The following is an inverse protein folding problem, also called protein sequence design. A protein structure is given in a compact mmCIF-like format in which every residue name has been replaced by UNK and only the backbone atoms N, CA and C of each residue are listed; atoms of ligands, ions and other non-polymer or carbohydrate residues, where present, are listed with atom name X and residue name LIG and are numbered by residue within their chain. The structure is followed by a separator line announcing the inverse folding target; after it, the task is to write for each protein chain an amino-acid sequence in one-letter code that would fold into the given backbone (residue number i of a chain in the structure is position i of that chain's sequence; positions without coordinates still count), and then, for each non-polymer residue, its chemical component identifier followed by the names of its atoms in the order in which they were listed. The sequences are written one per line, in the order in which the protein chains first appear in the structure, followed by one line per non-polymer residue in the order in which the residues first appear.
data_IF_051142143445
#
_entry.id   IF_051142143445
#
_cell.length_a   1.000
_cell.length_b   1.000
_cell.length_c   1.000
_cell.angle_alpha   90.00
_cell.angle_beta   90.00
_cell.angle_gamma   90.00
#
_symmetry.space_group_name_H-M   'P 1'
#
loop_
_entity.id
_entity.type
_entity.pdbx_description
1 polymer ?
#
# COMPACT_ATOMS: atom_id res chain seq x y z
N UNK A 1 -17.07 24.94 -65.12
CA UNK A 1 -17.22 25.40 -64.06
C UNK A 1 -19.03 25.07 -63.67
N UNK A 2 -19.74 24.86 -63.93
CA UNK A 2 -21.09 24.37 -63.01
C UNK A 2 -21.13 23.15 -62.52
N UNK A 3 -19.99 21.73 -63.09
CA UNK A 3 -19.87 20.18 -62.84
C UNK A 3 -19.17 20.30 -60.84
N UNK A 4 -18.49 21.17 -61.06
CA UNK A 4 -17.37 21.45 -59.87
C UNK A 4 -18.52 22.07 -58.68
N UNK A 5 -19.39 23.03 -59.27
CA UNK A 5 -20.31 23.75 -58.05
C UNK A 5 -21.39 22.10 -57.95
N UNK A 6 -21.79 21.40 -58.68
CA UNK A 6 -22.67 20.36 -58.18
C UNK A 6 -22.30 19.32 -57.39
N UNK A 7 -21.47 18.89 -57.83
CA UNK A 7 -20.42 17.83 -56.84
C UNK A 7 -19.34 18.56 -55.43
N UNK A 8 -19.35 20.22 -54.97
CA UNK A 8 -19.39 20.28 -53.67
C UNK A 8 -20.34 20.50 -53.34
N UNK A 9 -21.84 20.61 -53.85
CA UNK A 9 -22.99 20.98 -53.23
C UNK A 9 -23.54 19.33 -53.04
N UNK A 10 -23.23 18.22 -53.49
CA UNK A 10 -23.68 16.69 -53.59
C UNK A 10 -22.48 16.39 -52.04
N UNK A 11 -21.28 16.86 -52.31
CA UNK A 11 -20.49 16.51 -50.96
C UNK A 11 -21.06 16.79 -49.52
N UNK A 12 -21.16 18.52 -49.64
CA UNK A 12 -21.79 19.27 -48.79
C UNK A 12 -23.02 18.53 -48.09
N UNK A 13 -24.36 18.06 -49.03
CA UNK A 13 -25.40 17.71 -48.10
C UNK A 13 -25.00 16.02 -47.32
N UNK A 14 -24.24 15.20 -48.06
CA UNK A 14 -23.84 14.06 -47.38
C UNK A 14 -23.31 14.03 -46.35
N UNK A 15 -22.14 15.52 -46.06
CA UNK A 15 -22.00 15.65 -44.57
C UNK A 15 -23.34 16.01 -43.14
N UNK A 16 -24.42 16.90 -43.72
CA UNK A 16 -25.52 16.79 -43.06
C UNK A 16 -26.31 15.67 -42.76
N UNK A 17 -26.01 14.47 -42.93
CA UNK A 17 -26.59 12.83 -42.80
C UNK A 17 -25.72 12.11 -42.07
N UNK A 18 -24.33 12.57 -41.55
CA UNK A 18 -24.04 11.69 -40.26
C UNK A 18 -24.96 11.91 -39.65
N UNK A 19 -25.33 11.09 -38.78
CA UNK A 19 -26.15 10.62 -37.68
C UNK A 19 -24.65 10.90 -36.27
N UNK A 20 -25.34 12.42 -35.87
CA UNK A 20 -24.57 12.46 -34.61
C UNK A 20 -24.80 11.07 -33.49
N UNK A 21 -23.93 10.45 -33.63
CA UNK A 21 -23.84 9.32 -32.84
C UNK A 21 -23.25 10.43 -31.64
N UNK A 22 -24.23 10.48 -30.43
CA UNK A 22 -24.17 10.39 -29.16
C UNK A 22 -23.37 9.84 -28.27
N UNK A 23 -22.23 9.68 -28.55
CA UNK A 23 -21.77 8.82 -27.23
C UNK A 23 -22.28 8.73 -26.12
N UNK A 24 -23.32 8.09 -25.72
CA UNK A 24 -23.58 8.14 -24.78
C UNK A 24 -22.64 7.26 -23.74
N UNK A 25 -21.55 8.21 -23.14
CA UNK A 25 -20.69 7.48 -22.03
C UNK A 25 -21.72 7.10 -20.98
N UNK A 26 -21.72 5.69 -21.23
CA UNK A 26 -22.53 4.75 -20.19
C UNK A 26 -21.63 5.25 -18.67
N UNK A 27 -22.12 6.24 -17.90
CA UNK A 27 -21.30 6.44 -16.60
C UNK A 27 -21.28 4.96 -16.43
N UNK A 28 -19.96 4.08 -15.81
CA UNK A 28 -19.69 3.05 -15.46
C UNK A 28 -20.30 2.96 -14.08
N UNK A 29 -21.16 2.28 -13.44
CA UNK A 29 -21.44 2.49 -12.13
C UNK A 29 -20.50 2.19 -11.32
N UNK A 30 -19.79 2.54 -10.53
CA UNK A 30 -18.79 2.63 -9.53
C UNK A 30 -19.02 1.67 -8.09
N UNK A 31 -18.90 0.28 -8.24
CA UNK A 31 -19.82 -0.64 -7.34
C UNK A 31 -18.32 -0.70 -6.36
N UNK A 32 -18.63 -0.55 -4.98
CA UNK A 32 -17.90 -0.92 -3.86
C UNK A 32 -18.54 -1.47 -2.93
N UNK A 33 -17.92 -1.95 -1.25
CA UNK A 33 -18.31 -2.82 -0.90
C UNK A 33 -17.69 -2.27 0.74
N UNK A 34 -18.00 -0.87 0.34
CA UNK A 34 -17.33 -0.15 1.72
C UNK A 34 -17.86 -0.02 2.91
N UNK A 35 -19.72 -0.86 3.12
CA UNK A 35 -20.13 -0.98 3.51
C UNK A 35 -20.60 -2.73 4.11
N UNK A 36 -19.44 -3.11 3.92
CA UNK A 36 -19.25 -4.70 3.52
C UNK A 36 -20.47 -5.33 3.13
N UNK A 37 -21.09 -4.36 1.83
CA UNK A 37 -22.14 -4.61 1.23
C UNK A 37 -22.07 -4.32 -0.44
N UNK A 38 -22.31 -4.63 -1.54
CA UNK A 38 -22.15 -4.31 -2.67
C UNK A 38 -23.08 -3.19 -3.05
N UNK A 39 -22.67 -2.00 -3.13
CA UNK A 39 -23.44 -0.45 -3.25
C UNK A 39 -22.19 0.13 -3.84
N UNK A 40 -23.29 0.65 -4.71
CA UNK A 40 -22.84 1.83 -6.03
C UNK A 40 -22.22 3.04 -4.77
N UNK A 41 -21.37 3.61 -5.54
CA UNK A 41 -20.29 4.61 -4.47
C UNK A 41 -21.61 6.10 -4.71
N UNK A 42 -22.25 6.03 -5.16
CA UNK A 42 -23.37 7.43 -5.34
C UNK A 42 -24.09 7.13 -4.33
N UNK A 43 -24.56 6.19 -3.77
CA UNK A 43 -25.54 5.89 -2.72
C UNK A 43 -25.27 5.48 -1.67
N UNK A 44 -23.83 5.55 -1.17
CA UNK A 44 -23.14 5.27 -0.06
C UNK A 44 -23.07 6.95 1.03
N UNK A 45 -23.47 6.74 1.72
CA UNK A 45 -23.33 8.22 2.81
C UNK A 45 -21.95 8.40 3.48
N UNK A 46 -21.24 8.02 2.28
CA UNK A 46 -20.07 8.57 3.07
C UNK A 46 -18.68 8.79 2.43
N UNK A 47 -17.79 9.27 2.59
CA UNK A 47 -16.50 10.27 1.18
C UNK A 47 -15.60 8.81 1.47
N UNK A 48 -15.92 8.48 0.06
CA UNK A 48 -15.30 7.19 -0.55
C UNK A 48 -14.47 7.67 -2.21
N UNK A 49 -12.98 7.21 -1.91
CA UNK A 49 -12.45 7.58 -3.23
C UNK A 49 -11.97 6.34 -3.62
N UNK A 50 -12.65 5.74 -5.24
CA UNK A 50 -12.27 4.35 -5.33
C UNK A 50 -10.99 4.84 -7.11
N UNK A 51 -10.21 3.54 -6.56
CA UNK A 51 -8.91 3.67 -7.98
C UNK A 51 -9.15 2.21 -8.73
N UNK A 52 -9.47 2.52 -9.85
CA UNK A 52 -10.44 1.29 -10.74
C UNK A 52 -8.65 0.65 -11.20
N UNK A 53 -8.40 -1.04 -11.54
CA UNK A 53 -7.35 -1.27 -11.79
C UNK A 53 -6.65 -0.70 -13.51
N UNK A 54 -7.82 -0.21 -13.98
CA UNK A 54 -7.75 1.02 -15.48
C UNK A 54 -6.66 2.52 -15.05
N UNK A 55 -7.19 2.84 -14.04
CA UNK A 55 -6.59 4.30 -13.50
C UNK A 55 -6.03 4.25 -13.40
N UNK A 56 -5.34 2.68 -12.29
CA UNK A 56 -3.92 2.20 -11.75
C UNK A 56 -3.13 2.48 -13.12
N UNK A 57 -2.87 1.62 -13.78
CA UNK A 57 -2.11 0.96 -15.17
C UNK A 57 -2.19 2.67 -16.13
N UNK A 58 -3.37 2.89 -16.45
CA UNK A 58 -3.20 4.28 -17.04
C UNK A 58 -1.85 5.49 -16.26
N UNK A 59 -1.92 5.71 -15.08
CA UNK A 59 -1.21 6.19 -14.36
C UNK A 59 0.21 5.85 -14.12
N UNK A 60 0.42 4.37 -14.35
CA UNK A 60 1.75 3.66 -14.10
C UNK A 60 1.67 3.83 -12.31
N UNK A 61 0.75 3.61 -12.34
CA UNK A 61 0.74 3.42 -10.26
C UNK A 61 0.86 1.86 -9.64
N UNK A 62 2.09 1.04 -9.50
CA UNK A 62 2.48 0.05 -9.08
C UNK A 62 2.51 -0.26 -7.58
N UNK A 63 2.97 1.05 -7.01
CA UNK A 63 3.10 0.94 -5.33
C UNK A 63 1.94 1.72 -4.82
N UNK A 64 1.92 1.14 -3.43
CA UNK A 64 0.91 1.77 -2.48
C UNK A 64 1.39 3.58 -2.37
N UNK A 65 2.75 3.63 -2.31
CA UNK A 65 2.96 5.30 -1.62
C UNK A 65 2.76 6.12 -2.90
N UNK A 66 2.57 5.57 -4.39
CA UNK A 66 2.22 6.41 -5.48
C UNK A 66 0.89 6.84 -5.87
N UNK A 67 -0.05 5.81 -4.96
CA UNK A 67 -1.34 6.35 -5.62
C UNK A 67 -1.89 7.36 -4.15
N UNK A 68 -1.01 6.99 -2.89
CA UNK A 68 -0.98 7.79 -1.36
C UNK A 68 -1.00 9.14 -1.71
N UNK A 69 0.05 9.21 -2.38
CA UNK A 69 0.41 10.62 -2.24
C UNK A 69 -0.53 11.34 -3.91
N UNK A 70 -1.39 10.62 -4.27
CA UNK A 70 -2.55 11.06 -5.65
C UNK A 70 -3.44 11.83 -4.63
N UNK A 71 -3.94 11.22 -3.15
CA UNK A 71 -4.80 11.63 -2.58
C UNK A 71 -5.03 12.67 -1.67
N UNK A 72 -6.07 13.59 -2.19
CA UNK A 72 -6.51 14.66 -0.88
C UNK A 72 -6.54 14.53 0.22
N UNK A 73 -5.91 14.73 1.02
CA UNK A 73 -5.90 15.08 2.45
C UNK A 73 -5.21 13.40 2.86
N UNK A 74 -4.56 12.81 2.34
CA UNK A 74 -3.88 11.85 2.79
C UNK A 74 -1.87 12.58 2.54
N UNK A 75 -1.07 11.97 3.53
CA UNK A 75 0.10 12.37 3.45
C UNK A 75 0.82 11.22 3.66
N UNK A 76 2.18 10.58 3.41
CA UNK A 76 2.74 9.66 3.39
C UNK A 76 4.19 9.97 4.33
N UNK A 77 4.27 10.93 5.19
CA UNK A 77 5.70 10.97 6.15
C UNK A 77 6.90 10.07 5.89
N UNK A 78 6.55 8.57 5.91
CA UNK A 78 7.14 7.99 6.21
C UNK A 78 6.81 6.43 5.55
N UNK A 79 6.84 7.07 3.72
CA UNK A 79 6.53 5.91 2.81
C UNK A 79 5.24 5.82 2.77
N UNK A 80 5.33 4.22 2.61
CA UNK A 80 4.40 3.38 2.35
C UNK A 80 3.21 2.40 3.81
N UNK A 81 4.76 2.53 5.00
CA UNK A 81 4.59 2.21 6.29
C UNK A 81 3.91 3.34 6.92
N UNK A 82 3.94 4.93 6.92
CA UNK A 82 3.16 5.29 7.46
C UNK A 82 2.52 6.38 6.98
N UNK A 83 1.01 6.54 7.22
CA UNK A 83 0.45 7.52 6.26
C UNK A 83 -0.29 8.15 7.14
N UNK A 84 -0.94 9.01 6.55
CA UNK A 84 -2.07 10.03 7.52
C UNK A 84 -3.27 10.35 6.47
N UNK A 85 -4.62 9.82 6.83
CA UNK A 85 -5.62 10.34 6.57
C UNK A 85 -6.03 12.07 7.34
N UNK A 86 -6.46 12.66 6.96
CA UNK A 86 -7.17 13.95 7.64
C UNK A 86 -6.34 13.85 9.19
N UNK A 87 -4.78 14.18 9.10
CA UNK A 87 -3.69 14.06 10.05
C UNK A 87 -3.88 13.30 11.26
N UNK A 88 -4.55 12.18 10.50
CA UNK A 88 -4.28 11.28 12.09
C UNK A 88 -4.08 10.03 11.01
N UNK A 89 -2.69 9.40 11.91
CA UNK A 89 -1.71 8.65 11.60
C UNK A 89 -2.07 7.13 11.49
N UNK A 90 -1.37 6.10 10.59
CA UNK A 90 -1.64 4.64 11.05
C UNK A 90 -1.06 4.41 12.72
N UNK A 91 -0.16 5.33 13.10
CA UNK A 91 0.31 4.76 14.43
C UNK A 91 1.70 5.10 13.50
N UNK A 92 3.07 5.04 15.01
CA UNK A 92 4.52 5.06 14.92
C UNK A 92 4.58 3.37 15.49
N UNK A 93 5.27 2.86 14.99
CA UNK A 93 5.48 1.74 15.68
C UNK A 93 5.71 1.39 17.00
N UNK A 94 6.28 2.07 17.81
CA UNK A 94 6.38 2.07 19.07
C UNK A 94 5.86 2.76 20.23
N UNK A 95 4.95 3.78 19.59
CA UNK A 95 4.53 4.83 20.35
C UNK A 95 3.21 5.38 20.56
N UNK A 96 2.31 4.92 19.24
CA UNK A 96 0.94 5.29 19.37
C UNK A 96 -0.03 4.19 18.89
N UNK A 97 -1.16 3.88 18.95
CA UNK A 97 -2.06 2.95 18.15
C UNK A 97 -2.67 3.74 16.65
N UNK A 98 -2.22 3.31 15.59
CA UNK A 98 -3.01 3.66 14.45
C UNK A 98 -4.03 4.00 14.95
N UNK A 99 -4.56 4.75 13.89
CA UNK A 99 -5.64 5.47 13.83
C UNK A 99 -6.40 5.80 12.55
N UNK A 100 -5.89 4.52 11.62
CA UNK A 100 -6.05 4.56 10.17
C UNK A 100 -5.54 3.38 9.97
N UNK A 101 -6.37 2.23 9.30
CA UNK A 101 -6.29 0.92 8.97
C UNK A 101 -5.85 0.53 7.22
N UNK A 102 -5.11 -0.15 6.91
CA UNK A 102 -4.72 -1.07 5.62
C UNK A 102 -5.90 -2.84 5.86
N UNK A 103 -7.03 -2.94 4.59
CA UNK A 103 -6.85 -4.17 4.64
C UNK A 103 -7.31 -4.97 3.12
N UNK A 104 -6.70 -6.08 3.37
CA UNK A 104 -7.12 -6.92 2.14
C UNK A 104 -7.87 -7.38 2.08
N UNK A 105 -8.64 -6.92 0.99
CA UNK A 105 -10.54 -7.39 1.21
C UNK A 105 -11.03 -7.10 2.67
N UNK A 106 -11.27 -8.47 3.35
CA UNK A 106 -12.08 -7.94 4.11
C UNK A 106 -11.54 -8.04 6.02
N UNK A 107 -10.22 -8.24 5.56
CA UNK A 107 -9.18 -8.71 6.65
C UNK A 107 -7.90 -7.58 6.48
N UNK A 108 -7.25 -7.31 7.70
CA UNK A 108 -6.30 -6.31 7.69
C UNK A 108 -4.81 -7.04 7.55
N UNK A 109 -4.51 -6.11 6.76
CA UNK A 109 -3.52 -6.66 5.94
C UNK A 109 -2.91 -5.56 4.44
N UNK A 110 -1.84 -5.30 3.71
CA UNK A 110 -1.55 -4.35 3.00
C UNK A 110 -0.80 -4.98 1.73
N UNK A 111 -0.39 -4.75 0.44
CA UNK A 111 0.37 -5.21 -0.29
C UNK A 111 1.25 -4.66 -0.68
N UNK A 112 2.39 -4.95 -1.12
CA UNK A 112 4.05 -3.77 -1.68
C UNK A 112 3.54 -3.97 -3.03
N UNK A 113 2.94 -4.99 -3.60
CA UNK A 113 2.43 -4.33 -5.18
C UNK A 113 1.61 -4.69 -5.52
N UNK A 114 0.63 -3.44 -6.61
CA UNK A 114 -0.63 -2.82 -7.02
C UNK A 114 -0.98 -4.04 -8.25
N UNK A 115 -0.18 -4.68 -8.92
CA UNK A 115 -0.51 -5.40 -10.03
C UNK A 115 -1.31 -6.31 -9.54
N UNK A 116 -2.64 -6.77 -10.89
CA UNK A 116 -3.58 -7.21 -10.79
C UNK A 116 -4.97 -6.90 -9.03
N UNK A 117 -5.00 -5.74 -8.92
CA UNK A 117 -5.50 -5.51 -7.87
C UNK A 117 -6.42 -4.44 -8.83
N UNK A 118 -8.10 -5.12 -8.57
CA UNK A 118 -9.10 -4.76 -9.45
C UNK A 118 -9.46 -3.10 -8.46
N UNK A 119 -9.23 -2.68 -7.78
CA UNK A 119 -9.57 -1.72 -7.19
C UNK A 119 -8.73 -1.24 -5.76
N UNK A 120 -8.68 0.05 -5.71
CA UNK A 120 -8.45 0.53 -3.97
C UNK A 120 -9.74 1.49 -3.83
N UNK A 121 -10.04 1.32 -2.45
CA UNK A 121 -11.21 1.95 -2.08
C UNK A 121 -10.13 2.28 -0.82
N UNK A 122 -10.83 3.93 -0.64
CA UNK A 122 -10.22 4.75 0.65
C UNK A 122 -11.54 5.58 1.16
N UNK A 123 -11.78 4.94 2.04
CA UNK A 123 -12.81 5.02 3.57
C UNK A 123 -12.13 6.26 4.06
N UNK A 124 -12.80 7.74 4.01
CA UNK A 124 -12.39 8.78 4.90
C UNK A 124 -13.29 9.28 6.11
N UNK A 125 -12.64 9.07 7.38
CA UNK A 125 -13.52 9.17 8.81
C UNK A 125 -13.78 7.94 9.38
N UNK A 126 -14.24 8.06 10.62
CA UNK A 126 -14.74 6.80 11.55
C UNK A 126 -15.54 5.67 10.64
N UNK A 127 -14.78 4.27 10.83
CA UNK A 127 -15.13 3.53 10.62
C UNK A 127 -15.03 1.92 11.46
N UNK A 128 -15.26 2.40 12.85
CA UNK A 128 -14.77 1.55 13.82
C UNK A 128 -15.44 0.52 14.23
N UNK A 129 -16.89 0.75 13.32
CA UNK A 129 -18.24 -0.43 13.65
C UNK A 129 -18.04 -1.40 12.32
N UNK A 130 -17.45 -1.07 11.56
CA UNK A 130 -17.29 -2.24 10.53
C UNK A 130 -15.74 -2.71 10.13
N UNK A 131 -15.15 -1.89 10.46
CA UNK A 131 -13.24 -2.74 10.36
C UNK A 131 -12.75 -2.52 11.80
N UNK A 132 -13.41 -2.24 12.50
CA UNK A 132 -12.81 -2.65 14.57
C UNK A 132 -12.09 -0.96 14.94
N UNK A 133 -10.99 -2.18 15.80
CA UNK A 133 -10.16 -0.54 16.46
C UNK A 133 -9.32 -0.01 15.04
N UNK A 134 -9.09 1.43 15.26
CA UNK A 134 -7.82 1.83 14.79
C UNK A 134 -8.13 2.34 13.39
N UNK A 135 -9.47 2.09 12.98
CA UNK A 135 -10.06 3.42 11.90
C UNK A 135 -11.08 4.51 12.23
N UNK A 136 -10.09 5.88 13.04
CA UNK A 136 -11.03 6.56 13.09
C UNK A 136 -11.01 7.34 11.93
N UNK A 137 -9.42 7.42 11.59
CA UNK A 137 -9.23 8.71 10.27
C UNK A 137 -9.73 8.25 8.96
N UNK A 138 -9.75 6.74 8.65
CA UNK A 138 -10.08 5.94 7.73
C UNK A 138 -9.59 5.06 7.38
N UNK A 139 -9.59 4.43 6.41
CA UNK A 139 -9.43 2.44 5.66
C UNK A 139 -8.83 2.78 4.35
N UNK A 140 -8.01 1.47 4.23
CA UNK A 140 -7.64 1.77 3.00
C UNK A 140 -8.08 0.26 2.50
N UNK A 141 -8.94 -0.02 1.39
CA UNK A 141 -8.43 -1.12 1.25
C UNK A 141 -8.58 -1.48 0.00
N UNK A 142 -7.63 -2.91 -0.30
CA UNK A 142 -7.55 -3.35 -1.40
C UNK A 142 -8.09 -4.82 -2.32
N UNK A 143 -8.90 -4.51 -2.88
CA UNK A 143 -10.09 -5.23 -3.93
C UNK A 143 -9.11 -6.22 -4.58
N UNK A 144 -8.46 -7.63 -4.48
CA UNK A 144 -7.82 -8.35 -5.07
C UNK A 144 -9.08 -8.40 -6.76
N UNK A 145 -8.36 -8.86 -8.28
CA UNK A 145 -9.23 -9.50 -9.13
C UNK A 145 -9.83 -10.91 -8.92
N UNK A 146 -10.87 -11.44 -8.74
CA UNK A 146 -10.62 -12.86 -8.48
C UNK A 146 -11.03 -13.97 -8.91
N UNK A 147 -10.46 -14.92 -9.30
CA UNK A 147 -10.57 -16.23 -9.64
C UNK A 147 -11.59 -16.29 -11.02
N UNK A 148 -11.66 -16.53 -12.35
CA UNK A 148 -12.74 -16.61 -12.92
C UNK A 148 -12.92 -17.99 -14.04
N UNK A 149 -14.32 -18.51 -14.05
CA UNK A 149 -14.29 -19.72 -14.72
C UNK A 149 -14.55 -19.34 -16.33
N UNK A 150 -14.51 -18.13 -16.53
CA UNK A 150 -15.15 -17.44 -18.43
C UNK A 150 -14.26 -18.52 -19.25
N UNK A 151 -12.72 -18.29 -18.69
CA UNK A 151 -11.65 -18.49 -19.59
C UNK A 151 -9.89 -18.78 -19.13
N UNK A 152 -9.18 -19.32 -19.51
CA UNK A 152 -7.91 -18.96 -19.05
C UNK A 152 -7.56 -17.64 -19.74
N UNK A 153 -7.06 -17.13 -18.67
CA UNK A 153 -5.88 -16.16 -18.81
C UNK A 153 -4.71 -15.66 -18.36
N UNK A 154 -3.38 -14.80 -19.19
CA UNK A 154 -2.84 -14.88 -18.82
C UNK A 154 -1.87 -13.41 -19.02
N UNK A 155 -1.30 -12.63 -18.32
CA UNK A 155 -0.57 -11.59 -18.31
C UNK A 155 0.92 -11.31 -18.01
N UNK A 156 1.54 -10.59 -18.51
CA UNK A 156 3.09 -10.28 -17.82
C UNK A 156 3.32 -9.24 -18.11
N UNK A 157 3.79 -8.23 -16.93
CA UNK A 157 4.53 -6.97 -17.41
C UNK A 157 6.08 -7.14 -17.22
N UNK A 158 6.64 -6.35 -17.80
CA UNK A 158 8.13 -6.13 -17.59
C UNK A 158 8.55 -4.88 -17.34
N UNK A 159 8.98 -4.08 -16.69
CA UNK A 159 9.53 -3.21 -16.19
C UNK A 159 10.68 -2.49 -16.11
N UNK A 160 11.63 -1.59 -16.48
CA UNK A 160 12.93 -1.69 -16.59
C UNK A 160 13.13 -0.32 -15.71
N UNK A 161 13.67 0.02 -14.58
CA UNK A 161 13.67 1.54 -13.67
C UNK A 161 14.96 2.01 -13.98
N UNK A 162 15.07 3.37 -14.52
CA UNK A 162 16.60 3.79 -14.99
C UNK A 162 16.49 5.35 -14.13
N UNK A 163 17.42 5.35 -12.97
CA UNK A 163 16.98 6.71 -12.04
C UNK A 163 18.47 7.04 -12.01
N UNK A 164 18.48 8.65 -12.93
CA UNK A 164 19.66 9.31 -13.05
C UNK A 164 20.95 9.50 -11.99
N UNK A 165 20.24 9.00 -10.53
CA UNK A 165 21.18 9.47 -9.24
C UNK A 165 21.76 8.31 -9.02
N UNK A 166 20.99 6.92 -9.49
CA UNK A 166 21.20 5.57 -8.91
C UNK A 166 22.65 4.93 -9.53
N UNK A 167 23.17 4.26 -8.84
CA UNK A 167 24.43 3.43 -9.23
C UNK A 167 24.25 2.29 -10.15
N UNK A 168 22.70 1.97 -10.00
CA UNK A 168 21.87 0.51 -10.14
C UNK A 168 20.85 0.97 -11.03
N UNK A 169 20.62 0.30 -12.43
CA UNK A 169 19.04 0.34 -12.44
C UNK A 169 18.20 -1.05 -12.46
N UNK A 170 16.78 -0.51 -11.73
CA UNK A 170 15.90 -1.55 -11.44
C UNK A 170 15.20 -2.03 -12.38
N UNK A 171 14.56 -3.29 -11.81
CA UNK A 171 13.35 -3.61 -12.87
C UNK A 171 11.97 -4.07 -12.11
N UNK A 172 11.24 -4.22 -12.61
CA UNK A 172 9.88 -5.33 -12.00
C UNK A 172 9.45 -6.06 -13.30
N UNK A 173 8.84 -7.76 -12.46
CA UNK A 173 8.32 -8.54 -13.29
C UNK A 173 7.37 -9.02 -12.69
N UNK A 174 6.27 -9.23 -13.22
CA UNK A 174 4.83 -9.18 -12.89
C UNK A 174 4.08 -10.13 -13.62
N UNK A 175 3.80 -11.24 -12.67
CA UNK A 175 2.89 -12.57 -13.89
C UNK A 175 1.71 -12.72 -12.99
N UNK A 176 0.67 -12.95 -13.93
CA UNK A 176 -0.54 -13.29 -13.79
C UNK A 176 -1.42 -14.21 -14.37
N UNK A 177 -1.86 -15.46 -14.02
CA UNK A 177 -2.43 -16.77 -14.60
C UNK A 177 -3.36 -16.81 -13.82
N UNK A 178 -4.97 -16.88 -14.73
CA UNK A 178 -6.02 -17.55 -14.27
C UNK A 178 -6.60 -18.74 -14.79
N UNK A 179 -7.13 -19.62 -14.18
CA UNK A 179 -7.20 -21.07 -14.45
C UNK A 179 -8.53 -21.65 -14.28
N UNK A 180 -9.77 -21.51 -15.23
CA UNK A 180 -10.42 -22.67 -15.32
C UNK A 180 -10.63 -24.24 -15.29
N UNK A 181 -10.80 -24.09 -13.56
CA UNK A 181 -10.47 -25.80 -13.46
C UNK A 181 -11.67 -26.71 -13.61
N UNK A 182 -13.27 -26.10 -13.36
CA UNK A 182 -14.16 -26.63 -13.78
C UNK A 182 -15.04 -25.73 -14.08
N UNK A 183 -16.70 -25.52 -14.57
CA UNK A 183 -17.55 -24.79 -14.53
C UNK A 183 -17.86 -24.15 -13.17
N UNK A 184 -17.19 -24.30 -11.98
CA UNK A 184 -17.47 -23.97 -10.91
C UNK A 184 -16.28 -23.44 -9.45
N UNK A 185 -14.69 -23.69 -10.46
CA UNK A 185 -13.96 -23.73 -9.71
C UNK A 185 -12.79 -23.33 -11.04
N UNK A 186 -12.28 -22.04 -10.48
CA UNK A 186 -11.22 -20.77 -10.79
C UNK A 186 -10.58 -21.28 -10.11
N UNK A 187 -8.81 -21.31 -10.59
CA UNK A 187 -7.44 -20.45 -9.53
C UNK A 187 -7.02 -19.25 -10.26
N UNK A 188 -6.64 -18.50 -9.66
CA UNK A 188 -5.67 -17.45 -10.21
C UNK A 188 -4.13 -17.23 -9.10
N UNK A 189 -3.34 -17.39 -9.99
CA UNK A 189 -1.83 -17.24 -9.11
C UNK A 189 -1.48 -15.87 -9.56
N UNK A 190 -0.63 -15.24 -8.87
CA UNK A 190 -0.02 -13.73 -9.56
C UNK A 190 1.24 -14.01 -8.49
N UNK A 191 2.13 -13.63 -9.24
CA UNK A 191 3.68 -13.56 -8.68
C UNK A 191 4.55 -11.77 -9.16
N UNK A 192 4.83 -10.97 -8.57
CA UNK A 192 5.38 -9.87 -8.40
C UNK A 192 6.77 -10.23 -8.13
N UNK A 193 7.69 -9.49 -8.59
CA UNK A 193 9.17 -8.88 -8.05
C UNK A 193 9.74 -7.32 -8.67
N UNK A 194 9.86 -6.85 -7.77
CA UNK A 194 10.42 -5.58 -8.22
C UNK A 194 11.96 -5.08 -7.66
N UNK A 195 12.68 -4.54 -8.44
CA UNK A 195 13.82 -3.80 -7.63
C UNK A 195 14.01 -2.37 -7.68
N UNK A 196 14.09 -1.38 -7.03
CA UNK A 196 13.46 0.14 -7.14
C UNK A 196 14.96 0.66 -6.49
N UNK A 197 16.09 0.74 -7.30
CA UNK A 197 17.26 1.65 -7.12
C UNK A 197 17.14 2.44 -6.49
N UNK A 198 18.44 2.51 -5.22
CA UNK A 198 18.59 3.87 -4.17
C UNK A 198 18.79 4.68 -5.11
N UNK A 199 18.82 5.67 -4.55
CA UNK A 199 19.94 7.08 -4.59
C UNK A 199 21.13 8.29 -3.80
N UNK A 200 20.74 7.33 -2.33
CA UNK A 200 21.52 8.01 -1.65
C UNK A 200 22.85 7.43 -1.31
N UNK A 201 23.69 7.99 -0.76
CA UNK A 201 25.23 7.41 -0.46
C UNK A 201 25.44 7.85 0.91
N UNK A 202 25.87 6.42 1.56
CA UNK A 202 26.43 6.89 2.89
C UNK A 202 27.96 6.71 3.09
N UNK A 203 28.74 7.78 3.37
CA UNK A 203 30.18 7.77 2.95
C UNK A 203 30.97 7.32 3.76
N UNK A 204 30.11 6.83 5.21
CA UNK A 204 31.34 5.91 6.13
C UNK A 204 31.54 4.64 5.85
N UNK A 205 30.57 4.14 4.87
CA UNK A 205 30.46 2.89 4.81
C UNK A 205 30.86 2.82 2.84
N UNK A 206 30.88 3.57 2.44
CA UNK A 206 31.16 3.70 0.98
C UNK A 206 30.12 3.53 -0.05
N UNK A 207 28.80 3.02 0.29
CA UNK A 207 27.66 2.53 -0.21
C UNK A 207 27.01 3.56 -0.56
N UNK A 208 26.65 3.46 -2.01
CA UNK A 208 25.84 4.24 -2.81
C UNK A 208 24.36 4.17 -3.46
N UNK A 209 24.22 2.67 -3.07
CA UNK A 209 22.72 2.48 -2.96
C UNK A 209 21.59 2.55 -2.27
N UNK A 210 21.91 3.23 -1.22
CA UNK A 210 20.80 3.56 0.15
C UNK A 210 19.56 3.82 -0.40
N UNK A 211 18.61 3.21 0.36
CA UNK A 211 16.86 3.56 -0.45
C UNK A 211 16.78 2.55 -1.56
N UNK A 212 17.66 1.24 -1.73
CA UNK A 212 17.36 0.16 -2.81
C UNK A 212 16.16 -0.42 -1.82
N UNK A 213 15.41 -0.73 -2.77
CA UNK A 213 14.08 -1.87 -2.14
C UNK A 213 14.03 -2.70 -3.04
N UNK A 214 13.65 -3.85 -2.16
CA UNK A 214 13.06 -5.00 -3.32
C UNK A 214 12.19 -5.26 -2.39
N UNK A 215 11.60 -6.08 -3.52
CA UNK A 215 9.56 -6.53 -2.82
C UNK A 215 9.61 -7.68 -3.66
N UNK A 216 8.99 -8.83 -3.18
CA UNK A 216 8.37 -9.84 -3.79
C UNK A 216 7.00 -10.44 -3.03
N UNK A 217 6.42 -10.95 -3.89
CA UNK A 217 4.52 -11.22 -3.32
C UNK A 217 4.67 -12.09 -4.31
N UNK A 218 3.88 -13.17 -3.73
CA UNK A 218 3.20 -14.45 -4.07
C UNK A 218 1.61 -14.39 -3.52
N UNK A 219 0.43 -14.73 -4.63
CA UNK A 219 -0.59 -14.59 -4.28
C UNK A 219 -1.01 -16.43 -5.21
N UNK A 220 -1.82 -16.55 -4.07
CA UNK A 220 -2.85 -17.82 -4.70
C UNK A 220 -3.71 -17.70 -4.44
N UNK A 221 -5.05 -17.82 -5.35
CA UNK A 221 -6.64 -17.66 -5.23
C UNK A 221 -7.08 -19.09 -5.69
N UNK A 222 -8.34 -19.58 -4.88
CA UNK A 222 -9.00 -20.42 -5.35
C UNK A 222 -10.38 -19.82 -5.25
N UNK A 223 -11.67 -19.91 -6.21
CA UNK A 223 -12.83 -19.33 -6.18
C UNK A 223 -13.60 -20.72 -6.82
N UNK A 224 -14.87 -20.89 -5.64
CA UNK A 224 -16.14 -21.71 -6.03
C UNK A 224 -17.31 -21.66 -5.92
N UNK A 225 -17.68 -21.31 -6.74
CA UNK A 225 -19.31 -20.69 -7.03
C UNK A 225 -20.29 -21.86 -7.72
N UNK A 226 -21.47 -22.61 -6.79
CA UNK A 226 -22.24 -23.49 -7.05
C UNK A 226 -23.25 -22.79 -6.54
N UNK A 227 -24.44 -22.70 -7.77
CA UNK A 227 -25.90 -22.26 -6.87
C UNK A 227 -25.64 -20.95 -5.93
N UNK A 228 -26.34 -20.89 -4.11
CA UNK A 228 -25.81 -20.01 -2.79
C UNK A 228 -24.86 -19.91 -2.42
N UNK A 229 -23.51 -20.98 -3.01
CA UNK A 229 -22.70 -21.12 -2.19
C UNK A 229 -21.07 -20.06 -3.08
N UNK A 230 -20.54 -19.53 -2.43
CA UNK A 230 -19.72 -18.70 -3.04
C UNK A 230 -18.09 -19.01 -1.99
N UNK A 231 -17.15 -20.22 -2.33
CA UNK A 231 -16.53 -20.04 -1.32
C UNK A 231 -14.96 -19.26 -1.78
N UNK A 232 -14.17 -18.12 -1.72
CA UNK A 232 -13.05 -17.86 -1.89
C UNK A 232 -11.86 -17.88 -0.70
N UNK A 233 -10.46 -18.79 -1.60
CA UNK A 233 -9.36 -18.66 -0.33
C UNK A 233 -8.33 -17.93 -1.40
N UNK A 234 -7.70 -17.48 -0.15
CA UNK A 234 -6.38 -16.35 -0.93
C UNK A 234 -5.00 -17.09 0.38
N UNK A 235 -4.22 -17.20 -0.43
CA UNK A 235 -3.20 -16.92 0.44
C UNK A 235 -1.83 -16.00 -0.36
N UNK A 236 -1.53 -15.71 0.27
CA UNK A 236 -0.35 -14.50 -0.15
C UNK A 236 0.38 -14.44 0.33
N UNK A 237 1.96 -14.18 0.38
CA UNK A 237 3.04 -14.17 0.86
C UNK A 237 4.03 -13.19 0.36
N UNK A 238 4.49 -11.93 1.15
CA UNK A 238 5.44 -11.18 0.61
C UNK A 238 6.22 -10.66 1.16
N UNK A 239 7.98 -10.58 0.62
CA UNK A 239 9.35 -10.78 1.11
C UNK A 239 9.54 -9.18 0.72
N UNK A 240 9.53 -8.12 1.94
CA UNK A 240 10.06 -6.80 1.27
C UNK A 240 11.80 -6.96 1.94
N UNK A 241 12.61 -5.86 1.12
CA UNK A 241 13.98 -6.03 1.85
C UNK A 241 14.09 -4.16 1.52
N UNK A 242 14.62 -3.59 2.08
CA UNK A 242 15.09 -1.90 1.99
C UNK A 242 16.21 -1.91 2.66
N UNK A 243 17.28 -1.23 1.87
CA UNK A 243 18.42 -0.65 1.95
C UNK A 243 18.94 0.53 2.69
N UNK A 244 18.20 1.02 4.11
CA UNK A 244 17.83 2.68 4.49
C UNK A 244 17.25 2.54 4.38
N UNK A 245 16.77 3.87 4.97
CA UNK A 245 15.46 4.61 4.96
C UNK A 245 15.82 5.73 3.64
N UNK A 246 14.32 5.74 2.88
CA UNK A 246 14.86 6.43 1.58
C UNK A 246 14.89 7.86 1.81
N UNK A 247 14.51 8.33 3.02
CA UNK A 247 14.33 10.11 3.51
C UNK A 247 15.49 10.59 4.17
N UNK A 248 16.51 9.96 4.56
CA UNK A 248 17.66 10.48 5.46
C UNK A 248 18.75 10.87 4.30
N UNK A 249 18.63 11.88 3.92
CA UNK A 249 19.52 13.29 3.52
C UNK A 249 19.75 13.96 5.09
N UNK A 250 20.89 14.15 5.17
CA UNK A 250 20.66 15.24 6.41
C UNK A 250 20.43 16.41 5.78
N UNK A 251 19.67 16.23 4.73
CA UNK A 251 19.13 17.66 4.32
C UNK A 251 19.54 18.97 4.56
N UNK A 252 19.48 18.98 5.47
CA UNK A 252 19.49 20.71 6.65
C UNK A 252 20.15 21.24 6.20
N UNK A 253 21.47 20.35 6.57
CA UNK A 253 22.95 21.05 7.03
C UNK A 253 23.96 20.59 6.14
N UNK A 254 24.35 20.56 4.89
CA UNK A 254 25.95 19.82 4.49
C UNK A 254 26.98 19.85 5.88
N UNK A 255 27.31 18.63 6.18
CA UNK A 255 29.11 18.39 6.67
C UNK A 255 28.78 19.04 8.34
N UNK A 256 26.96 18.95 8.49
CA UNK A 256 27.40 19.23 10.25
C UNK A 256 26.19 18.12 10.41
N UNK A 257 26.56 17.54 12.02
CA UNK A 257 25.95 16.66 12.53
C UNK A 257 25.38 17.59 13.96
N UNK A 258 24.19 17.46 14.29
CA UNK A 258 23.69 18.28 15.80
C UNK A 258 25.09 17.33 16.61
N UNK A 259 26.18 18.24 17.19
CA UNK A 259 26.52 18.52 18.49
C UNK A 259 26.15 18.23 19.72
N UNK A 260 25.50 18.13 20.36
CA UNK A 260 25.19 18.89 21.81
C UNK A 260 26.87 19.39 22.24
N UNK A 261 26.66 20.62 22.70
CA UNK A 261 27.68 20.93 23.24
C UNK A 261 28.14 20.33 24.51
N UNK A 262 29.68 20.08 24.29
CA UNK A 262 30.18 19.14 25.51
C UNK A 262 30.15 19.52 27.03
N UNK A 263 29.80 20.64 27.47
CA UNK A 263 29.52 21.21 28.42
C UNK A 263 27.70 20.93 28.79
N UNK A 264 26.92 20.42 28.03
CA UNK A 264 25.81 20.00 28.64
C UNK A 264 26.02 18.80 29.06
N UNK A 265 25.52 18.92 30.45
CA UNK A 265 25.82 17.90 31.20
C UNK A 265 24.38 17.00 30.82
N UNK A 266 25.03 15.45 30.46
CA UNK A 266 23.44 14.97 30.08
C UNK A 266 23.27 14.41 31.16
N UNK A 267 21.81 15.32 31.30
CA UNK A 267 20.84 14.87 32.41
C UNK A 267 19.63 13.16 31.59
N UNK A 268 19.45 12.19 32.27
CA UNK A 268 19.09 11.30 31.59
C UNK A 268 17.38 11.38 31.58
N UNK A 269 16.90 12.56 31.63
CA UNK A 269 15.68 12.71 31.14
C UNK A 269 15.60 13.52 29.74
N UNK A 270 15.67 13.22 28.56
CA UNK A 270 15.29 13.04 27.51
C UNK A 270 14.79 14.24 26.96
N UNK A 271 15.08 15.51 27.45
CA UNK A 271 14.53 16.60 27.11
C UNK A 271 15.68 17.98 27.29
N UNK A 272 15.78 18.49 26.05
CA UNK A 272 16.83 19.41 25.95
C UNK A 272 16.48 20.52 26.96
N UNK A 273 16.98 20.65 28.45
CA UNK A 273 16.89 22.39 28.89
C UNK A 273 17.56 23.32 28.32
N UNK A 274 16.83 24.67 28.59
CA UNK A 274 16.71 25.80 27.63
C UNK A 274 18.21 26.27 27.79
N UNK A 275 19.36 25.67 28.27
CA UNK A 275 20.91 26.21 28.08
C UNK A 275 21.78 25.51 27.54
N UNK A 276 21.19 24.36 26.61
CA UNK A 276 22.00 23.93 25.59
C UNK A 276 21.98 24.21 24.20
N UNK A 277 22.98 25.20 23.66
CA UNK A 277 22.86 25.73 22.67
C UNK A 277 23.62 24.54 21.56
N UNK A 278 22.20 23.69 20.68
CA UNK A 278 22.78 22.76 19.51
C UNK A 278 24.27 23.46 18.87
N UNK A 279 25.18 23.07 19.05
CA UNK A 279 26.57 23.26 18.07
C UNK A 279 26.36 22.38 17.14
N UNK A 280 26.17 22.66 15.94
CA UNK A 280 26.46 21.41 14.59
C UNK A 280 27.81 21.26 14.72
N UNK A 281 28.75 20.39 14.83
CA UNK A 281 29.71 19.90 14.28
C UNK A 281 29.91 19.67 13.26
N UNK A 282 30.86 19.21 12.76
CA UNK A 282 31.11 18.71 11.21
C UNK A 282 31.56 16.58 11.83
N UNK A 283 29.93 16.31 11.74
CA UNK A 283 30.52 14.72 11.32
C UNK A 283 31.79 14.37 11.15
N UNK A 284 32.68 13.53 11.96
CA UNK A 284 34.18 13.38 11.21
C UNK A 284 34.52 12.87 10.49
N UNK A 285 33.43 13.34 9.20
CA UNK A 285 33.81 12.84 7.61
C UNK A 285 33.71 13.88 6.93
N UNK A 286 34.72 13.91 6.32
CA UNK A 286 34.84 15.27 5.24
C UNK A 286 33.45 15.10 3.75
N UNK A 287 32.50 16.08 3.98
CA UNK A 287 31.70 16.10 3.06
C UNK A 287 32.01 16.83 1.94
N UNK A 288 33.22 17.56 2.29
CA UNK A 288 33.47 18.24 0.35
C UNK A 288 33.24 17.54 -0.85
N UNK A 289 32.63 17.69 -1.60
CA UNK A 289 32.73 17.23 -2.91
C UNK A 289 31.40 16.46 -2.93
N UNK A 290 30.87 15.97 -1.87
CA UNK A 290 29.49 15.21 -1.99
C UNK A 290 28.15 16.23 -2.06
N UNK A 291 27.00 15.83 -2.77
CA UNK A 291 25.55 16.71 -2.43
C UNK A 291 25.07 16.26 -1.33
N UNK A 292 25.11 17.38 -0.46
CA UNK A 292 24.43 17.08 0.62
C UNK A 292 22.47 16.67 1.09
N UNK A 293 22.05 16.67 -0.39
CA UNK A 293 20.65 16.16 -0.06
C UNK A 293 20.57 14.47 -0.43
N UNK A 294 21.95 14.21 -0.83
CA UNK A 294 22.26 12.98 -1.42
C UNK A 294 22.96 11.50 -0.92
N UNK A 295 24.10 12.77 0.39
CA UNK A 295 24.85 12.05 1.20
C UNK A 295 24.84 12.46 2.29
N UNK A 296 24.76 10.69 3.16
CA UNK A 296 24.91 10.98 4.79
C UNK A 296 26.22 10.70 4.91
N UNK A 297 26.37 10.78 6.71
CA UNK A 297 27.21 9.83 7.60
C UNK A 297 26.52 9.10 8.57
N UNK A 298 26.74 7.64 8.58
CA UNK A 298 26.32 6.93 9.22
C UNK A 298 27.17 5.70 9.22
N UNK A 299 27.61 5.37 10.54
CA UNK A 299 28.68 4.10 10.62
C UNK A 299 28.05 2.69 10.12
N UNK A 300 26.83 2.52 10.06
CA UNK A 300 26.10 1.46 9.78
C UNK A 300 25.36 1.61 8.21
N UNK A 301 24.83 0.65 7.61
CA UNK A 301 24.10 0.74 6.68
C UNK A 301 22.69 0.06 7.41
N UNK A 302 21.43 0.94 7.10
CA UNK A 302 20.23 1.08 7.69
C UNK A 302 19.94 -0.35 6.83
N UNK A 303 18.75 -1.98 7.73
CA UNK A 303 18.72 -2.63 6.69
C UNK A 303 17.22 -2.72 7.61
N UNK A 304 15.93 -2.90 6.80
CA UNK A 304 14.79 -2.93 7.18
C UNK A 304 14.25 -4.48 6.55
N UNK A 305 13.45 -5.46 6.75
CA UNK A 305 13.22 -6.60 6.31
C UNK A 305 11.98 -6.96 7.05
N UNK A 306 11.02 -7.20 6.10
CA UNK A 306 9.96 -7.57 6.47
C UNK A 306 9.08 -9.37 5.83
N UNK A 307 8.64 -10.11 6.47
CA UNK A 307 7.96 -11.30 5.89
C UNK A 307 6.92 -10.87 6.08
N UNK A 308 5.86 -11.39 5.37
CA UNK A 308 4.09 -11.68 5.49
C UNK A 308 3.85 -12.70 4.67
N UNK A 309 2.97 -13.89 5.74
CA UNK A 309 2.20 -14.37 4.94
C UNK A 309 0.58 -14.19 5.50
N UNK A 310 -0.08 -14.54 4.92
CA UNK A 310 -1.32 -14.60 4.82
C UNK A 310 -2.23 -15.57 4.28
N UNK A 311 -2.78 -16.51 4.95
CA UNK A 311 -4.43 -16.99 4.51
C UNK A 311 -6.07 -16.94 5.08
N UNK A 312 -6.21 -16.74 4.15
CA UNK A 312 -7.73 -16.41 4.49
C UNK A 312 -8.65 -17.19 3.67
N UNK A 313 -9.93 -17.79 4.17
CA UNK A 313 -10.95 -18.42 3.82
C UNK A 313 -12.18 -17.97 3.86
N UNK A 314 -13.30 -17.43 2.98
CA UNK A 314 -14.22 -16.58 2.61
C UNK A 314 -15.24 -17.77 2.62
N UNK A 315 -16.59 -17.98 3.01
CA UNK A 315 -17.38 -19.27 3.04
C UNK A 315 -19.02 -18.26 3.19
N UNK A 316 -19.45 -18.25 1.68
CA UNK A 316 -20.60 -16.97 1.54
C UNK A 316 -22.00 -18.32 1.34
N UNK A 317 -22.91 -17.83 1.77
CA UNK A 317 -24.09 -18.55 1.51
C UNK A 317 -25.20 -17.56 1.23
N UNK A 318 -25.86 -17.41 0.05
CA UNK A 318 -27.23 -16.33 -0.47
C UNK A 318 -27.89 -16.96 -0.12
N UNK A 319 -28.91 -16.68 0.80
CA UNK A 319 -30.40 -16.80 0.94
C UNK A 319 -31.30 -15.96 0.19
N UNK A 320 -32.81 -16.06 -0.10
CA UNK A 320 -33.37 -15.55 -0.81
C UNK A 320 -33.63 -13.99 -0.59
N UNK A 321 -33.27 -13.56 0.79
CA UNK A 321 -33.39 -12.83 1.59
C UNK A 321 -32.65 -11.55 2.54
N UNK A 322 -31.65 -12.55 2.49
CA UNK A 322 -29.93 -12.52 3.16
C UNK A 322 -29.01 -13.24 2.85
N UNK A 323 -28.10 -12.68 3.28
CA UNK A 323 -26.52 -13.25 3.00
C UNK A 323 -25.64 -13.78 4.03
N UNK A 324 -25.09 -14.75 4.48
CA UNK A 324 -24.38 -14.93 5.59
C UNK A 324 -23.04 -15.50 5.13
N UNK A 325 -22.22 -14.97 5.74
CA UNK A 325 -20.46 -14.87 5.39
C UNK A 325 -20.05 -15.07 6.78
N UNK A 326 -18.79 -16.14 6.41
CA UNK A 326 -17.60 -17.25 7.64
C UNK A 326 -16.18 -16.45 6.95
N UNK A 327 -15.80 -15.69 7.53
CA UNK A 327 -14.10 -15.28 7.26
C UNK A 327 -13.60 -15.99 8.51
N UNK A 328 -12.86 -16.55 7.91
CA UNK A 328 -11.48 -17.04 8.53
C UNK A 328 -9.93 -16.22 8.09
N UNK A 329 -9.26 -16.04 9.27
CA UNK A 329 -7.61 -15.76 8.80
C UNK A 329 -6.77 -15.58 9.38
N UNK A 330 -5.63 -16.31 8.94
CA UNK A 330 -4.81 -16.17 9.49
C UNK A 330 -3.16 -15.32 9.17
N UNK A 331 -2.28 -14.79 10.12
CA UNK A 331 -1.70 -13.78 9.33
C UNK A 331 -0.69 -14.06 10.50
N UNK A 332 0.29 -13.78 9.38
CA UNK A 332 2.07 -14.15 10.40
C UNK A 332 2.97 -12.93 10.09
N UNK A 333 3.56 -11.78 10.69
CA UNK A 333 4.32 -10.55 10.21
C UNK A 333 5.76 -11.07 11.35
N UNK A 334 6.59 -11.07 10.53
CA UNK A 334 8.07 -10.63 10.68
C UNK A 334 8.95 -9.64 10.06
N UNK A 335 9.28 -8.81 11.60
CA UNK A 335 10.22 -7.79 11.01
C UNK A 335 11.45 -7.73 11.26
N UNK A 336 12.06 -7.31 10.83
CA UNK A 336 13.76 -6.97 11.44
C UNK A 336 14.51 -5.98 10.57
N UNK A 337 14.84 -5.21 11.98
CA UNK A 337 15.60 -3.83 11.52
C UNK A 337 17.09 -3.38 12.07
N UNK A 338 17.67 -2.85 10.84
CA UNK A 338 18.91 -2.82 11.53
C UNK A 338 19.08 -1.07 11.67
N UNK A 339 18.80 -0.28 12.72
CA UNK A 339 18.61 1.11 12.91
C UNK A 339 19.64 1.96 13.35
N UNK A 340 20.65 2.70 12.67
CA UNK A 340 21.94 3.27 12.91
C UNK A 340 21.41 5.00 13.96
N UNK A 341 21.14 4.81 15.14
CA UNK A 341 20.73 6.19 15.81
C UNK A 341 21.77 6.80 16.34
N UNK A 342 23.17 6.35 15.86
CA UNK A 342 24.64 7.03 16.43
C UNK A 342 24.94 8.67 15.60
N UNK A 343 23.80 8.63 14.72
CA UNK A 343 24.01 10.22 13.99
C UNK A 343 24.70 11.62 14.46
N UNK A 344 25.51 10.98 15.48
CA UNK A 344 26.35 12.00 16.47
C UNK A 344 27.10 11.41 16.92
N UNK A 345 28.43 11.82 16.45
CA UNK A 345 29.81 11.57 16.71
C UNK A 345 30.09 11.72 18.28
N UNK A 346 29.64 11.36 19.19
CA UNK A 346 29.34 11.78 20.58
C UNK A 346 30.23 10.44 21.44
N UNK A 347 31.55 10.74 21.57
CA UNK A 347 32.41 9.39 22.03
C UNK A 347 31.56 8.70 23.04
N UNK A 348 31.50 7.41 22.47
CA UNK A 348 30.69 5.90 22.84
C UNK A 348 29.67 5.96 23.59
N UNK A 349 28.41 6.34 23.62
CA UNK A 349 27.29 6.45 24.27
C UNK A 349 26.44 5.64 23.35
N UNK A 350 26.48 5.60 22.25
CA UNK A 350 25.54 5.38 20.93
C UNK A 350 26.05 4.84 19.73
N UNK A 351 27.31 4.48 19.71
CA UNK A 351 27.90 3.24 18.80
C UNK A 351 27.21 2.05 18.38
N UNK A 352 26.42 1.78 18.94
CA UNK A 352 25.88 0.16 18.77
C UNK A 352 24.94 0.59 17.70
N UNK A 353 24.50 0.16 17.13
CA UNK A 353 23.06 0.11 16.00
C UNK A 353 22.18 -0.94 16.61
N UNK A 354 20.45 -0.26 16.67
CA UNK A 354 19.61 -0.76 17.28
C UNK A 354 18.85 -2.09 16.34
N UNK A 355 19.07 -2.91 16.99
CA UNK A 355 18.54 -4.52 16.51
C UNK A 355 16.99 -4.42 17.21
N UNK A 356 16.22 -4.51 15.93
CA UNK A 356 14.71 -4.75 16.23
C UNK A 356 14.37 -5.98 15.45
N UNK A 357 13.58 -6.60 16.19
CA UNK A 357 12.71 -7.77 15.61
C UNK A 357 11.29 -8.02 16.50
N UNK A 358 10.09 -8.16 15.59
CA UNK A 358 9.24 -7.82 15.79
C UNK A 358 8.40 -9.60 15.21
N UNK A 359 7.70 -9.94 16.05
CA UNK A 359 7.02 -11.31 15.32
C UNK A 359 5.94 -11.22 16.03
N UNK A 360 4.83 -10.80 14.91
CA UNK A 360 3.27 -10.51 15.25
C UNK A 360 2.63 -11.66 14.45
N UNK A 361 1.48 -12.51 14.95
CA UNK A 361 0.77 -13.52 15.04
C UNK A 361 -0.42 -12.98 15.18
N UNK A 362 -1.99 -13.16 13.60
CA UNK A 362 -2.74 -12.80 14.24
C UNK A 362 -4.26 -14.09 13.48
N UNK A 363 -5.43 -14.47 14.18
CA UNK A 363 -5.96 -15.27 13.73
C UNK A 363 -7.68 -14.47 13.92
N UNK A 364 -7.94 -14.48 13.24
CA UNK A 364 -9.53 -13.47 12.66
C UNK A 364 -10.58 -14.27 12.42
N UNK A 365 -11.86 -14.39 13.37
CA UNK A 365 -13.22 -15.39 12.61
C UNK A 365 -14.08 -14.07 12.75
N UNK A 366 -14.99 -13.70 11.73
CA UNK A 366 -15.75 -13.30 11.22
C UNK A 366 -16.73 -13.96 10.78
N UNK A 367 -18.30 -13.94 11.54
CA UNK A 367 -19.60 -14.09 11.14
C UNK A 367 -20.69 -13.16 10.85
N UNK A 368 -20.99 -13.18 9.61
CA UNK A 368 -21.93 -11.63 9.65
C UNK A 368 -23.53 -12.63 8.62
N UNK A 369 -24.37 -11.84 9.10
CA UNK A 369 -25.71 -12.02 8.25
C UNK A 369 -26.09 -10.53 8.03
N UNK A 370 -26.71 -10.66 6.90
CA UNK A 370 -26.47 -9.05 5.96
C UNK A 370 -28.16 -9.23 5.48
N UNK A 371 -29.22 -8.42 5.44
CA UNK A 371 -30.29 -8.32 4.43
C UNK A 371 -29.92 -8.05 3.04
N UNK A 372 -30.41 -8.81 2.19
CA UNK A 372 -30.46 -8.67 0.47
C UNK A 372 -31.71 -7.44 0.30
N UNK A 373 -32.18 -7.42 0.69
CA UNK A 373 -33.80 -6.93 -0.17
C UNK A 373 -33.74 -5.69 -0.26
N UNK A 374 -33.89 -4.93 -1.52
CA UNK A 374 -34.22 -3.61 -1.34
C UNK A 374 -35.45 -2.61 -0.51
N UNK A 375 -35.80 -3.18 0.73
CA UNK A 375 -36.73 -2.89 1.42
C UNK A 375 -36.21 -1.40 2.14
N UNK A 376 -36.91 -0.52 2.63
CA UNK A 376 -36.67 0.56 3.54
C UNK A 376 -35.93 0.35 4.87
N UNK A 377 -35.54 -0.54 5.08
CA UNK A 377 -34.84 -1.25 6.27
C UNK A 377 -33.82 -2.23 5.92
N UNK A 378 -32.54 -1.88 5.93
CA UNK A 378 -31.30 -3.17 6.09
C UNK A 378 -30.98 -2.93 7.32
N UNK A 379 -30.28 -4.06 7.68
CA UNK A 379 -29.60 -4.72 8.61
C UNK A 379 -28.49 -5.79 8.46
N UNK A 380 -27.49 -5.94 9.54
CA UNK A 380 -26.24 -6.39 9.37
C UNK A 380 -26.05 -6.71 10.63
N UNK A 381 -25.64 -8.05 10.79
CA UNK A 381 -25.63 -8.42 12.48
C UNK A 381 -24.26 -9.47 12.36
N UNK A 382 -23.57 -9.37 13.38
CA UNK A 382 -21.86 -10.37 12.96
C UNK A 382 -21.40 -10.34 14.37
N UNK A 383 -20.31 -11.42 14.11
CA UNK A 383 -19.90 -11.77 14.95
C UNK A 383 -18.23 -11.56 15.16
N UNK A 384 -17.16 -10.95 15.82
CA UNK A 384 -16.01 -10.34 14.66
C UNK A 384 -15.21 -11.23 16.49
N UNK A 385 -14.43 -12.03 15.88
CA UNK A 385 -12.87 -11.94 17.18
C UNK A 385 -11.81 -12.26 15.93
N UNK A 386 -10.42 -11.72 17.27
CA UNK A 386 -9.20 -11.54 16.81
C UNK A 386 -8.42 -12.16 18.09
N UNK A 387 -7.42 -13.28 17.63
CA UNK A 387 -6.82 -13.41 18.75
C UNK A 387 -5.13 -12.79 17.65
N UNK A 388 -4.31 -11.96 18.64
CA UNK A 388 -3.25 -11.15 18.38
C UNK A 388 -2.36 -11.94 19.69
N UNK A 389 -0.99 -12.26 19.24
CA UNK A 389 -0.06 -12.39 19.70
C UNK A 389 1.14 -11.78 18.87
N UNK A 390 2.04 -10.75 19.82
CA UNK A 390 2.94 -10.46 19.57
C UNK A 390 4.03 -10.45 20.36
N UNK A 391 5.26 -10.51 19.92
CA UNK A 391 6.93 -11.59 20.98
C UNK A 391 7.51 -9.93 20.11
N UNK A 392 7.71 -9.25 20.82
CA UNK A 392 9.11 -8.15 21.02
C UNK A 392 10.21 -8.77 21.32
N UNK A 393 11.32 -8.86 20.72
CA UNK A 393 12.47 -9.40 20.84
C UNK A 393 13.11 -8.07 21.46
#
# INVERSE_FOLDING_TARGET
MKIFRNQLIFCLSLMLFMPLSYAQDEIEELIVTANKRVESVQDIAMNVSVLTEDVLIERGIYRPEDYLRTLAGVSTPGGDVYYTIRGLNTGTAQVTSGTTNTFLGEIAGSLTNLYDVARIEVLRGPQGTLYGSNAVGGTIRYILNQPSTDGFEGNISLEYVDKKLAPNSGSAYNLMLNVPVSDNLALRAVFTTAEDPGIYQNIATGRKDIGTQEDEEFRLMARYEKGPVTINAVYLKKDRYDFGQKEKGNADKPGTSDIVDANCAYDAEWYYGDTCTRVYATAGGDMTGYDPQLAFYSFEDEIYWVDTEVMTVNIQYDFEKMSAILIYADYDYKERAITDWSRIDTDDLFKDPLYYFGDDTSKTTEFRLSSTTDGPFSWTVGYYETESNSKPN
#
